data_IF_072455929311
#
_entry.id   IF_072455929311
#
_cell.length_a   1.000
_cell.length_b   1.000
_cell.length_c   1.000
_cell.angle_alpha   90.00
_cell.angle_beta   90.00
_cell.angle_gamma   90.00
#
_symmetry.space_group_name_H-M   'P 1'
#
loop_
_entity.id
_entity.type
_entity.pdbx_description
1 polymer ?
#
# COMPACT_ATOMS: atom_id res chain seq x y z
N UNK A 1 -21.03 -0.04 38.14
CA UNK A 1 -20.09 1.21 38.14
C UNK A 1 -19.01 1.12 37.66
N UNK A 2 -18.68 0.93 36.44
CA UNK A 2 -17.01 0.67 36.19
C UNK A 2 -15.91 1.90 36.42
N UNK A 3 -15.26 1.26 37.11
CA UNK A 3 -14.16 2.23 37.87
C UNK A 3 -13.13 2.40 36.70
N UNK A 4 -12.84 3.84 36.79
CA UNK A 4 -11.55 4.51 35.33
C UNK A 4 -10.38 3.49 35.54
N UNK A 5 -10.38 2.44 35.78
CA UNK A 5 -8.80 1.41 35.96
C UNK A 5 -8.47 0.34 35.52
N UNK A 6 -9.66 0.19 34.36
CA UNK A 6 -9.65 -1.44 33.71
C UNK A 6 -9.33 -1.24 32.90
N UNK A 7 -7.96 -1.86 32.17
CA UNK A 7 -7.09 -1.69 31.03
C UNK A 7 -7.67 -2.91 29.98
N UNK A 8 -8.13 -2.07 28.85
CA UNK A 8 -8.51 -2.87 27.82
C UNK A 8 -7.85 -2.60 26.50
N UNK A 9 -7.25 -3.65 26.13
CA UNK A 9 -6.83 -3.74 24.70
C UNK A 9 -7.53 -4.84 23.49
N UNK A 10 -8.30 -5.47 23.55
CA UNK A 10 -9.30 -6.27 22.73
C UNK A 10 -9.74 -5.32 21.96
N UNK A 11 -10.61 -3.90 21.87
CA UNK A 11 -10.66 -3.73 21.17
C UNK A 11 -9.50 -3.15 19.74
N UNK A 12 -8.55 -2.90 20.21
CA UNK A 12 -7.13 -2.66 19.58
C UNK A 12 -6.43 -2.93 19.07
N UNK A 13 -6.39 -4.26 19.43
CA UNK A 13 -6.35 -6.07 18.72
C UNK A 13 -7.31 -6.06 17.56
N UNK A 14 -8.95 -6.14 17.62
CA UNK A 14 -9.71 -6.20 16.48
C UNK A 14 -9.49 -5.11 15.68
N UNK A 15 -9.32 -3.76 15.41
CA UNK A 15 -9.04 -2.68 14.77
C UNK A 15 -7.52 -2.82 13.86
N UNK A 16 -6.67 -3.41 14.45
CA UNK A 16 -5.70 -4.12 14.01
C UNK A 16 -6.26 -5.28 13.25
N UNK A 17 -6.67 -6.21 13.63
CA UNK A 17 -7.12 -7.34 12.72
C UNK A 17 -7.94 -7.00 11.35
N UNK A 18 -8.79 -6.00 11.44
CA UNK A 18 -9.22 -5.60 10.66
C UNK A 18 -8.63 -4.89 9.76
N UNK A 19 -7.84 -3.92 9.95
CA UNK A 19 -7.27 -3.33 8.98
C UNK A 19 -6.10 -4.50 7.85
N UNK A 20 -5.64 -5.44 8.83
CA UNK A 20 -5.12 -6.67 8.36
C UNK A 20 -6.17 -7.52 7.07
N UNK A 21 -7.23 -7.24 7.64
CA UNK A 21 -8.08 -8.33 6.62
C UNK A 21 -8.71 -6.72 5.48
N UNK A 22 -8.31 -5.93 5.69
CA UNK A 22 -8.85 -4.71 4.71
C UNK A 22 -8.53 -5.48 2.61
N UNK A 23 -9.49 -5.12 2.09
CA UNK A 23 -8.83 -5.33 0.64
C UNK A 23 -8.08 -4.23 0.16
N UNK A 24 -7.85 -3.17 0.77
CA UNK A 24 -6.46 -2.48 0.24
C UNK A 24 -5.03 -3.32 1.21
N UNK A 25 -5.08 -3.93 2.20
CA UNK A 25 -3.99 -4.89 2.58
C UNK A 25 -3.89 -6.04 1.97
N UNK A 26 -5.03 -7.03 1.79
CA UNK A 26 -4.95 -8.45 0.72
C UNK A 26 -4.40 -7.78 -0.77
N UNK A 27 -4.90 -6.80 -1.41
CA UNK A 27 -4.18 -6.44 -2.60
C UNK A 27 -2.61 -6.40 -2.53
N UNK A 28 -2.39 -5.28 -1.21
CA UNK A 28 -0.66 -4.92 -1.45
C UNK A 28 0.30 -6.57 -0.70
N UNK A 29 -0.34 -6.98 0.13
CA UNK A 29 0.71 -8.58 0.20
C UNK A 29 0.80 -9.57 -1.11
N UNK A 30 -0.02 -9.48 -1.76
CA UNK A 30 -0.45 -10.47 -3.23
C UNK A 30 0.64 -9.40 -3.92
N UNK A 31 1.08 -8.19 -4.13
CA UNK A 31 2.12 -7.88 -4.94
C UNK A 31 3.38 -7.83 -4.35
N UNK A 32 3.26 -8.08 -2.80
CA UNK A 32 5.14 -8.05 -2.36
C UNK A 32 5.14 -9.78 -2.09
N UNK A 33 4.22 -10.62 -2.11
CA UNK A 33 4.82 -11.69 -1.85
C UNK A 33 4.65 -12.04 -0.31
N UNK A 34 4.39 -11.44 -0.04
CA UNK A 34 4.46 -10.96 1.94
C UNK A 34 3.03 -12.04 2.61
N UNK A 35 2.86 -13.04 1.69
CA UNK A 35 0.91 -13.90 2.38
C UNK A 35 1.81 -14.77 3.22
N UNK A 36 2.99 -15.38 3.37
CA UNK A 36 2.64 -16.14 4.59
C UNK A 36 3.35 -15.40 6.15
N UNK A 37 3.79 -14.24 5.99
CA UNK A 37 4.53 -13.56 6.95
C UNK A 37 3.24 -12.66 7.57
N UNK A 38 2.25 -12.14 6.86
CA UNK A 38 0.81 -11.68 7.16
C UNK A 38 0.15 -12.43 7.62
N UNK A 39 -0.17 -14.25 7.25
CA UNK A 39 -1.34 -15.00 7.65
C UNK A 39 -0.28 -15.57 9.27
N UNK A 40 0.90 -15.66 9.32
CA UNK A 40 1.37 -15.71 10.61
C UNK A 40 1.30 -14.61 11.64
N UNK A 41 1.34 -13.24 11.20
CA UNK A 41 0.90 -11.96 12.15
C UNK A 41 -0.70 -12.23 12.24
N UNK A 42 -1.32 -12.22 11.60
CA UNK A 42 -2.88 -12.53 11.64
C UNK A 42 -3.40 -13.54 12.80
N UNK A 43 -2.62 -14.67 12.62
CA UNK A 43 -3.23 -15.62 13.67
C UNK A 43 -2.33 -15.54 14.84
N UNK A 44 -1.24 -14.90 15.24
CA UNK A 44 -0.81 -14.31 16.49
C UNK A 44 -1.42 -13.04 17.39
N UNK A 45 -1.96 -12.44 16.02
CA UNK A 45 -2.75 -11.33 16.48
C UNK A 45 -4.49 -11.81 17.05
N UNK A 46 -4.79 -12.78 16.19
CA UNK A 46 -5.81 -13.57 16.97
C UNK A 46 -5.84 -14.15 18.02
N UNK A 47 -4.73 -14.91 18.28
CA UNK A 47 -4.35 -15.32 19.61
C UNK A 47 -4.40 -14.27 20.99
N UNK A 48 -3.81 -13.36 20.38
CA UNK A 48 -3.19 -12.48 21.20
C UNK A 48 -4.51 -12.00 21.84
N UNK A 49 -5.25 -11.52 20.92
CA UNK A 49 -6.83 -10.80 20.98
C UNK A 49 -7.86 -12.20 22.05
N UNK A 50 -7.73 -13.09 21.57
CA UNK A 50 -8.34 -14.09 22.71
C UNK A 50 -7.90 -14.33 24.13
N UNK A 51 -6.33 -14.00 24.53
CA UNK A 51 -5.77 -14.09 25.76
C UNK A 51 -5.73 -12.43 26.19
N UNK A 52 -6.15 -12.00 25.55
CA UNK A 52 -6.24 -10.16 26.21
C UNK A 52 -7.92 -10.09 26.79
N UNK A 53 -8.45 -10.36 25.71
CA UNK A 53 -10.42 -10.41 26.33
C UNK A 53 -10.59 -11.56 27.58
N UNK A 54 -10.01 -12.52 27.61
CA UNK A 54 -9.85 -13.69 28.53
C UNK A 54 -9.17 -12.62 29.89
N UNK A 55 -8.13 -12.21 29.53
CA UNK A 55 -6.93 -11.50 30.70
C UNK A 55 -8.18 -10.42 31.19
N UNK A 56 -9.01 -9.53 30.32
CA UNK A 56 -9.12 -8.10 30.97
C UNK A 56 -10.70 -8.23 31.52
N UNK A 57 -11.84 -9.52 31.45
CA UNK A 57 -12.42 -10.29 32.40
C UNK A 57 -11.86 -10.50 33.77
N UNK A 58 -10.56 -11.24 33.35
CA UNK A 58 -9.81 -12.00 34.91
C UNK A 58 -9.51 -10.40 35.50
N UNK A 59 -8.77 -8.96 34.95
CA UNK A 59 -8.67 -8.20 35.88
C UNK A 59 -9.00 -7.88 36.94
N UNK A 60 -10.55 -8.04 37.21
CA UNK A 60 -10.88 -7.59 37.95
C UNK A 60 -10.92 -8.28 39.59
N UNK A 61 -10.72 -9.44 39.04
CA UNK A 61 -10.18 -10.40 40.79
C UNK A 61 -8.79 -10.44 40.88
N UNK A 62 -7.91 -10.19 39.61
CA UNK A 62 -6.69 -9.79 40.09
C UNK A 62 -6.13 -8.63 39.50
N UNK A 63 -5.66 -7.84 40.19
CA UNK A 63 -5.02 -6.44 39.47
C UNK A 63 -3.68 -6.61 38.80
N UNK A 64 -2.87 -7.69 39.39
CA UNK A 64 -1.86 -8.02 38.39
C UNK A 64 -1.82 -7.93 36.81
N UNK A 65 -3.01 -8.38 36.80
CA UNK A 65 -3.31 -8.99 34.93
C UNK A 65 -3.51 -7.08 34.03
N UNK A 66 -3.46 -6.18 35.13
CA UNK A 66 -3.63 -4.96 34.70
C UNK A 66 -2.22 -4.44 34.02
N UNK A 67 -1.20 -5.06 34.44
CA UNK A 67 0.34 -4.49 34.16
C UNK A 67 0.06 -5.48 32.61
N UNK A 68 -0.09 -6.58 32.50
CA UNK A 68 0.09 -7.26 31.51
C UNK A 68 -0.76 -6.76 30.42
N UNK A 69 -1.44 -6.48 30.83
CA UNK A 69 -2.78 -5.49 29.74
C UNK A 69 -2.23 -4.30 29.10
N UNK A 70 -1.46 -3.59 29.90
CA UNK A 70 -0.35 -2.36 29.78
C UNK A 70 0.33 -2.73 28.63
N UNK A 71 1.06 -3.72 29.25
CA UNK A 71 2.45 -3.84 28.56
C UNK A 71 2.10 -4.06 26.84
N UNK A 72 1.12 -5.23 27.28
CA UNK A 72 0.45 -6.05 25.89
C UNK A 72 0.15 -4.37 24.87
N UNK A 73 -0.91 -3.67 25.64
CA UNK A 73 -1.27 -1.86 25.07
C UNK A 73 -0.36 -1.63 24.36
N UNK A 74 1.00 -1.13 24.84
CA UNK A 74 2.06 -0.43 24.18
C UNK A 74 2.56 -1.19 23.28
N UNK A 75 2.66 -2.84 22.98
CA UNK A 75 2.99 -3.65 21.74
C UNK A 75 2.34 -3.08 20.78
N UNK A 76 0.80 -3.17 21.19
CA UNK A 76 -0.47 -3.20 20.32
C UNK A 76 -0.34 -1.78 19.73
N UNK A 77 0.16 -0.62 20.09
CA UNK A 77 0.18 0.51 20.38
C UNK A 77 1.38 0.51 18.83
N UNK A 78 2.64 0.12 19.16
CA UNK A 78 3.67 0.14 18.24
C UNK A 78 3.50 -0.43 16.91
N UNK A 79 3.15 -1.99 17.27
CA UNK A 79 2.48 -2.51 15.90
C UNK A 79 0.92 -1.65 14.78
N UNK A 80 0.31 -1.33 15.65
CA UNK A 80 -0.31 -0.21 14.76
C UNK A 80 0.84 1.10 14.33
N UNK A 81 1.64 1.35 14.54
CA UNK A 81 2.18 2.48 14.05
C UNK A 81 3.05 2.07 13.20
N UNK A 82 3.50 0.62 13.16
CA UNK A 82 4.74 -0.03 12.16
C UNK A 82 3.63 -0.14 10.74
N UNK A 83 2.20 -1.02 10.76
CA UNK A 83 1.59 -1.15 10.20
C UNK A 83 0.91 0.28 9.18
N UNK A 84 0.55 0.87 9.92
CA UNK A 84 -0.05 2.30 9.73
C UNK A 84 1.24 3.04 8.43
N UNK A 85 2.76 2.72 8.79
CA UNK A 85 3.71 3.10 7.49
C UNK A 85 3.54 2.45 6.60
N UNK A 86 3.47 0.88 6.98
CA UNK A 86 4.02 -0.34 5.71
C UNK A 86 2.67 0.37 4.61
N UNK A 87 1.30 0.85 5.00
CA UNK A 87 0.40 1.40 4.25
C UNK A 87 0.58 2.42 3.77
N UNK A 88 1.02 3.44 4.18
CA UNK A 88 1.81 5.12 3.76
C UNK A 88 2.29 4.25 2.73
N UNK A 89 3.72 3.66 2.76
CA UNK A 89 4.41 3.12 1.71
C UNK A 89 4.37 2.39 0.71
N UNK A 90 3.33 1.03 0.68
CA UNK A 90 2.80 0.67 -0.14
C UNK A 90 1.57 1.74 -1.12
N UNK A 91 1.07 2.85 -0.36
CA UNK A 91 0.00 3.17 -1.06
C UNK A 91 1.22 4.28 -2.17
N UNK A 92 2.46 4.94 -1.50
CA UNK A 92 3.51 5.49 -2.06
C UNK A 92 4.18 4.93 -3.27
N UNK A 93 4.18 3.88 -3.33
CA UNK A 93 4.73 3.02 -4.69
C UNK A 93 3.55 2.59 -5.23
N UNK A 94 2.55 2.22 -5.17
CA UNK A 94 0.94 2.27 -6.40
C UNK A 94 1.06 3.79 -7.01
N UNK A 95 1.39 4.93 -6.16
CA UNK A 95 1.15 6.24 -6.94
C UNK A 95 2.36 5.94 -8.08
N UNK A 96 3.53 6.19 -7.56
CA UNK A 96 4.80 6.10 -7.98
C UNK A 96 4.74 5.39 -9.67
N UNK A 97 4.30 3.98 -9.17
CA UNK A 97 4.07 2.99 -10.72
C UNK A 97 2.46 3.50 -11.54
N UNK A 98 1.86 3.97 -11.05
CA UNK A 98 1.12 4.82 -11.72
C UNK A 98 1.84 6.46 -12.87
N UNK A 99 1.88 6.76 -12.04
CA UNK A 99 3.03 8.04 -12.75
C UNK A 99 3.78 7.32 -13.58
N UNK A 100 4.89 6.17 -13.37
CA UNK A 100 5.77 5.96 -14.34
C UNK A 100 4.85 5.20 -15.60
N UNK A 101 3.90 4.60 -15.26
CA UNK A 101 3.05 4.21 -16.58
C UNK A 101 2.42 4.97 -17.35
N UNK A 102 1.84 6.38 -16.48
CA UNK A 102 1.39 7.58 -17.61
C UNK A 102 2.91 8.42 -18.40
N UNK A 103 3.79 8.09 -17.79
CA UNK A 103 5.02 9.02 -18.71
C UNK A 103 5.06 8.07 -19.66
N UNK A 104 5.29 6.97 -19.68
CA UNK A 104 5.69 5.96 -20.31
C UNK A 104 4.46 5.76 -21.85
N UNK A 105 3.11 5.82 -20.97
CA UNK A 105 2.16 5.89 -22.51
C UNK A 105 2.14 7.27 -23.16
N UNK A 106 2.79 8.40 -22.13
CA UNK A 106 2.63 9.42 -23.16
C UNK A 106 4.11 9.69 -23.96
N UNK A 107 4.93 9.44 -23.44
CA UNK A 107 6.39 9.01 -24.71
C UNK A 107 6.24 8.30 -25.58
N UNK A 108 5.23 7.30 -25.63
CA UNK A 108 5.17 6.67 -26.70
C UNK A 108 4.33 7.30 -27.79
N UNK A 109 3.14 7.83 -27.32
CA UNK A 109 2.10 8.71 -27.77
C UNK A 109 3.02 9.49 -28.56
N UNK A 110 4.02 10.51 -28.02
CA UNK A 110 4.75 11.21 -28.69
C UNK A 110 5.55 10.92 -29.48
N UNK A 111 6.39 9.56 -29.30
CA UNK A 111 7.07 9.10 -30.47
C UNK A 111 6.50 8.22 -31.17
N UNK A 112 5.07 8.19 -31.46
CA UNK A 112 4.10 7.74 -32.48
C UNK A 112 3.67 8.82 -33.59
N UNK A 113 3.49 9.30 -33.02
CA UNK A 113 2.96 11.14 -33.55
C UNK A 113 4.22 11.56 -34.10
N UNK A 114 5.74 11.84 -34.01
CA UNK A 114 6.75 12.03 -34.49
C UNK A 114 7.31 11.01 -35.47
N UNK A 115 6.99 9.82 -35.51
CA UNK A 115 7.07 8.37 -36.63
C UNK A 115 5.99 8.30 -37.55
N UNK A 116 4.63 9.12 -37.11
CA UNK A 116 3.79 9.15 -37.99
C UNK A 116 4.04 10.26 -39.43
N UNK A 117 4.36 11.53 -38.73
CA UNK A 117 5.27 12.73 -38.83
C UNK A 117 6.65 12.25 -39.78
N UNK A 118 6.42 11.43 -40.83
CA UNK A 118 8.03 11.47 -41.72
C UNK A 118 8.50 12.53 -41.71
N UNK A 119 9.94 12.57 -41.65
CA UNK A 119 10.96 13.38 -41.40
C UNK A 119 9.86 15.08 -42.01
N UNK A 120 9.85 16.10 -41.68
CA UNK A 120 9.83 17.61 -42.56
C UNK A 120 10.61 17.64 -43.69
N UNK A 121 12.23 17.34 -43.08
CA UNK A 121 13.43 17.10 -44.12
C UNK A 121 12.86 16.17 -45.35
N UNK A 122 12.37 15.37 -44.85
CA UNK A 122 12.36 13.68 -46.25
C UNK A 122 11.07 14.57 -47.34
N UNK A 123 9.99 15.06 -46.30
CA UNK A 123 9.00 16.14 -47.06
C UNK A 123 9.44 17.01 -48.01
N UNK A 124 10.49 18.39 -47.64
CA UNK A 124 10.97 19.00 -48.16
C UNK A 124 11.71 18.47 -49.14
N UNK A 125 12.78 17.06 -49.18
CA UNK A 125 13.96 17.01 -50.05
C UNK A 125 12.77 16.15 -50.93
N UNK A 126 11.68 15.47 -50.70
CA UNK A 126 11.03 15.15 -52.42
C UNK A 126 10.03 16.59 -53.00
N UNK A 127 10.06 17.61 -52.23
CA UNK A 127 9.10 18.59 -52.89
C UNK A 127 10.18 19.41 -53.81
N UNK A 128 11.62 19.59 -53.42
CA UNK A 128 13.06 20.05 -54.27
C UNK A 128 13.08 18.91 -55.13
N UNK A 129 13.43 17.86 -55.16
CA UNK A 129 13.62 17.34 -56.05
C UNK A 129 12.78 16.66 -57.07
N UNK A 130 11.44 17.03 -57.19
CA UNK A 130 10.26 17.51 -58.21
C UNK A 130 9.96 18.71 -58.55
N UNK A 131 10.50 19.76 -57.75
CA UNK A 131 10.74 21.17 -58.60
C UNK A 131 11.44 20.96 -59.56
N UNK A 132 12.69 20.73 -59.29
CA UNK A 132 14.16 20.68 -60.11
C UNK A 132 14.01 19.84 -60.99
N UNK A 133 13.15 18.68 -60.93
CA UNK A 133 13.18 17.81 -62.47
C UNK A 133 12.16 18.31 -63.39
N UNK A 134 11.12 19.30 -63.04
CA UNK A 134 10.31 20.37 -63.51
C UNK A 134 11.13 21.77 -64.42
N UNK A 135 11.84 22.09 -63.49
CA UNK A 135 13.13 23.29 -64.58
C UNK A 135 14.13 22.38 -65.56
N UNK A 136 14.24 21.23 -65.54
CA UNK A 136 15.25 20.63 -66.45
C UNK A 136 14.73 20.02 -67.70
N UNK A 137 13.42 19.81 -67.59
CA UNK A 137 12.86 19.91 -69.19
C UNK A 137 12.24 20.51 -69.88
#
# INVERSE_FOLDING_TARGET
MATTEDVVVSPLLQALLNKLDSSRMIKFISDWGVDQQLNNLFRTLQDAYAMASSTEDMQISDPRLKFILKDMREVVHKATCILDEFIYEAVGRQILRRRRKNRSALRRLLSERYAANTSPILSMRKKIYIAMRFILS
#
